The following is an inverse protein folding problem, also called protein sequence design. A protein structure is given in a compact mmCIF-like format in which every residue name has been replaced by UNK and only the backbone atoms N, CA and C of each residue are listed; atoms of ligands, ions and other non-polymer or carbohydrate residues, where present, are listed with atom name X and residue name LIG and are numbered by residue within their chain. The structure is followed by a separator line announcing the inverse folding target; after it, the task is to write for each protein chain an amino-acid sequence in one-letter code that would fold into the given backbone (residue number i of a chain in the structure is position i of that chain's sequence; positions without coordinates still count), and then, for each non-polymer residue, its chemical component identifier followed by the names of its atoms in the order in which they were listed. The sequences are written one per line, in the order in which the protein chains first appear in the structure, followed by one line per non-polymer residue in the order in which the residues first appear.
data_IF_868996425335
#
_entry.id   IF_868996425335
#
_cell.length_a   1.000
_cell.length_b   1.000
_cell.length_c   1.000
_cell.angle_alpha   90.00
_cell.angle_beta   90.00
_cell.angle_gamma   90.00
#
_symmetry.space_group_name_H-M   'P 1'
#
loop_
_entity.id
_entity.type
_entity.pdbx_description
1 polymer ?
#
# COMPACT_ATOMS: atom_id res chain seq x y z
N UNK A 1 -35.95 -5.34 16.72
CA UNK A 1 -34.18 -5.47 16.69
C UNK A 1 -33.79 -5.07 15.27
N UNK A 2 -33.68 -3.65 14.83
CA UNK A 2 -32.82 -3.77 13.90
C UNK A 2 -31.42 -3.66 13.67
N UNK A 3 -31.09 -4.96 13.11
CA UNK A 3 -29.80 -5.15 12.63
C UNK A 3 -29.93 -3.72 11.47
N UNK A 4 -28.86 -2.95 12.11
CA UNK A 4 -28.38 -1.79 11.23
C UNK A 4 -27.06 -2.91 10.40
N UNK A 5 -27.49 -3.01 8.93
CA UNK A 5 -26.59 -3.35 8.10
C UNK A 5 -25.37 -2.30 7.89
N UNK A 6 -24.39 -2.52 7.79
CA UNK A 6 -22.81 -1.55 7.75
C UNK A 6 -23.59 -0.34 6.67
N UNK A 7 -23.66 1.02 6.20
CA UNK A 7 -23.98 1.31 5.29
C UNK A 7 -22.65 1.01 4.47
N UNK A 8 -22.96 0.60 3.37
CA UNK A 8 -21.82 0.34 2.27
C UNK A 8 -22.06 1.60 1.37
N UNK A 9 -20.57 1.85 0.98
CA UNK A 9 -20.46 3.38 0.10
C UNK A 9 -20.39 3.26 -1.03
N UNK A 10 -20.48 2.59 -1.70
CA UNK A 10 -20.76 2.51 -3.38
C UNK A 10 -20.09 3.13 -4.22
N UNK A 11 -20.06 4.64 -4.16
CA UNK A 11 -19.34 5.53 -4.84
C UNK A 11 -17.58 5.29 -4.37
N UNK A 12 -17.51 5.26 -2.81
CA UNK A 12 -16.17 5.32 -2.54
C UNK A 12 -15.88 3.32 -2.79
N UNK A 13 -16.11 2.67 -2.98
CA UNK A 13 -15.97 1.59 -3.20
C UNK A 13 -15.58 1.66 -5.09
N UNK A 14 -16.23 2.34 -5.87
CA UNK A 14 -16.53 2.64 -7.29
C UNK A 14 -14.75 3.59 -7.60
N UNK A 15 -14.83 4.76 -6.85
CA UNK A 15 -13.77 5.61 -6.72
C UNK A 15 -12.52 4.41 -6.98
N UNK A 16 -12.23 3.91 -5.52
CA UNK A 16 -11.15 3.00 -5.60
C UNK A 16 -11.21 2.02 -6.76
N UNK A 17 -11.94 1.81 -7.31
CA UNK A 17 -12.29 0.65 -8.28
C UNK A 17 -11.65 1.67 -10.13
N UNK A 18 -11.82 2.73 -9.91
CA UNK A 18 -11.14 3.73 -10.99
C UNK A 18 -9.67 3.69 -10.39
N UNK A 19 -9.80 4.44 -9.72
CA UNK A 19 -7.88 4.08 -9.07
C UNK A 19 -7.33 3.38 -9.48
N UNK A 20 -7.82 2.22 -9.09
CA UNK A 20 -6.79 0.82 -9.42
C UNK A 20 -7.03 0.82 -10.62
N UNK A 21 -7.85 0.70 -11.61
CA UNK A 21 -7.60 0.78 -13.05
C UNK A 21 -6.90 1.97 -13.47
N UNK A 22 -6.69 3.21 -13.47
CA UNK A 22 -5.72 4.29 -14.21
C UNK A 22 -4.35 3.92 -13.25
N UNK A 23 -4.22 3.23 -12.77
CA UNK A 23 -2.92 3.00 -12.37
C UNK A 23 -2.60 1.37 -12.86
N UNK A 24 -3.24 0.31 -13.39
CA UNK A 24 -2.74 -0.84 -14.28
C UNK A 24 -2.92 -0.38 -15.44
N UNK A 25 -3.69 0.62 -16.16
CA UNK A 25 -3.42 0.85 -17.32
C UNK A 25 -2.26 2.01 -17.36
N UNK A 26 -1.62 2.70 -16.22
CA UNK A 26 -0.25 3.69 -15.95
C UNK A 26 0.68 2.59 -16.19
N UNK A 27 0.75 1.07 -15.82
CA UNK A 27 2.22 -0.01 -15.51
C UNK A 27 1.69 -0.92 -16.92
N UNK A 28 0.76 -0.28 -17.16
CA UNK A 28 0.72 -1.31 -18.66
C UNK A 28 1.43 -0.16 -19.68
N UNK A 29 1.11 1.29 -20.01
CA UNK A 29 1.61 1.87 -21.16
C UNK A 29 3.18 1.71 -20.35
N UNK A 30 3.27 1.77 -19.20
CA UNK A 30 4.75 1.59 -18.75
C UNK A 30 5.78 0.88 -19.44
N UNK A 31 5.26 -0.71 -19.53
CA UNK A 31 5.98 -1.48 -19.49
C UNK A 31 5.82 -1.94 -21.12
N UNK A 32 4.90 -1.76 -21.95
CA UNK A 32 5.20 -1.28 -23.51
C UNK A 32 6.21 -0.52 -24.01
N UNK A 33 6.15 0.96 -23.18
CA UNK A 33 6.78 1.80 -23.86
C UNK A 33 8.44 1.13 -23.40
N UNK A 34 8.70 0.25 -22.37
CA UNK A 34 9.77 -0.17 -21.76
C UNK A 34 10.49 -1.61 -23.01
N UNK A 35 9.10 -2.74 -22.81
CA UNK A 35 9.17 -3.55 -23.65
C UNK A 35 9.31 -3.33 -25.06
N UNK A 36 8.30 -2.69 -25.52
CA UNK A 36 8.24 -2.44 -26.73
C UNK A 36 8.14 -1.49 -27.74
N UNK A 37 8.80 -0.07 -27.06
CA UNK A 37 9.58 1.15 -27.26
C UNK A 37 8.00 1.67 -27.92
N UNK A 38 7.21 1.24 -27.19
CA UNK A 38 5.31 1.75 -27.91
C UNK A 38 4.55 2.11 -26.59
N UNK A 39 3.92 3.26 -26.50
CA UNK A 39 3.08 3.94 -25.91
C UNK A 39 1.58 3.28 -26.11
N UNK A 40 0.80 2.65 -25.95
CA UNK A 40 -0.49 2.06 -26.39
C UNK A 40 -1.76 3.36 -26.08
N UNK A 41 -1.22 4.26 -24.95
CA UNK A 41 -2.17 5.18 -24.45
C UNK A 41 -1.71 7.01 -24.41
N UNK A 42 -0.35 6.75 -25.03
CA UNK A 42 -0.11 8.17 -24.88
C UNK A 42 0.14 8.72 -23.80
N UNK A 43 -0.29 9.85 -23.36
CA UNK A 43 0.02 10.07 -22.36
C UNK A 43 -1.12 10.70 -21.76
N UNK A 44 -2.41 9.97 -21.88
CA UNK A 44 -3.61 9.66 -21.13
C UNK A 44 -3.44 9.52 -20.11
N UNK A 45 -2.68 8.25 -19.11
CA UNK A 45 -2.51 7.64 -18.19
C UNK A 45 -1.21 7.83 -17.41
N UNK A 46 -0.43 9.11 -18.01
CA UNK A 46 0.28 9.38 -17.32
C UNK A 46 0.28 9.48 -15.78
N UNK A 47 -0.69 10.24 -15.42
CA UNK A 47 -0.85 10.23 -13.78
C UNK A 47 -1.45 9.51 -13.20
N UNK A 48 -1.24 8.47 -13.74
CA UNK A 48 -2.41 6.66 -13.26
C UNK A 48 -1.21 6.72 -11.83
N UNK A 49 -0.15 7.07 -11.60
CA UNK A 49 1.05 6.65 -10.50
C UNK A 49 0.08 7.67 -8.80
N UNK A 50 -0.51 8.72 -9.26
CA UNK A 50 -1.76 9.45 -8.43
C UNK A 50 -2.78 8.61 -8.02
N UNK A 51 -3.36 7.45 -8.93
CA UNK A 51 -4.03 6.94 -8.70
C UNK A 51 -4.17 5.57 -7.19
N UNK A 52 -2.56 5.57 -7.17
CA UNK A 52 -1.67 5.25 -5.69
C UNK A 52 -2.45 5.48 -4.53
N UNK A 53 -2.00 6.56 -4.36
CA UNK A 53 -2.30 8.17 -3.40
C UNK A 53 -3.54 8.00 -3.14
N UNK A 54 -4.50 7.85 -4.00
CA UNK A 54 -5.65 8.14 -3.73
C UNK A 54 -6.30 7.03 -2.78
N UNK A 55 -6.12 5.76 -4.12
CA UNK A 55 -6.44 4.64 -3.24
C UNK A 55 -6.67 4.31 -1.84
N UNK A 56 -4.68 4.70 -1.65
CA UNK A 56 -4.42 5.00 -0.04
C UNK A 56 -5.07 5.17 1.15
N UNK A 57 -5.49 6.61 0.56
CA UNK A 57 -6.72 7.29 1.35
C UNK A 57 -8.03 7.17 1.35
N UNK A 58 -8.50 6.92 0.51
CA UNK A 58 -9.57 5.99 0.28
C UNK A 58 -10.14 4.53 0.93
N UNK A 59 -8.84 3.93 0.76
CA UNK A 59 -8.93 2.84 1.73
C UNK A 59 -9.12 2.82 3.57
N UNK A 60 -8.06 4.08 3.81
CA UNK A 60 -7.94 4.19 5.23
C UNK A 60 -9.19 5.10 5.38
N UNK A 61 -9.78 5.69 5.03
CA UNK A 61 -11.42 6.20 5.18
C UNK A 61 -12.31 5.31 5.78
N UNK A 62 -12.31 4.00 4.49
CA UNK A 62 -13.53 3.40 4.38
C UNK A 62 -13.23 2.50 5.53
N UNK A 63 -11.88 2.20 5.65
CA UNK A 63 -11.97 0.76 7.41
C UNK A 63 -11.60 1.58 8.59
N UNK A 64 -11.57 3.00 8.36
CA UNK A 64 -11.54 3.81 9.70
C UNK A 64 -13.38 4.13 9.96
N UNK A 65 -14.26 4.20 9.01
CA UNK A 65 -15.48 4.57 8.93
C UNK A 65 -15.98 3.08 9.32
N UNK A 66 -15.90 2.08 8.90
CA UNK A 66 -16.73 1.00 9.17
C UNK A 66 -16.58 0.58 10.65
N UNK A 67 -15.09 0.57 11.18
CA UNK A 67 -14.61 -0.32 12.13
C UNK A 67 -14.48 0.85 13.50
N UNK A 68 -15.21 2.09 13.24
CA UNK A 68 -14.82 2.90 14.16
C UNK A 68 -15.87 2.55 15.49
N UNK A 69 -16.79 2.30 15.36
CA UNK A 69 -17.77 1.53 16.41
C UNK A 69 -17.16 0.35 17.19
N UNK A 70 -15.88 -0.34 16.38
CA UNK A 70 -15.37 -2.25 16.99
C UNK A 70 -14.22 -1.50 17.90
N UNK A 71 -13.56 -0.64 17.66
CA UNK A 71 -12.15 0.47 18.29
C UNK A 71 -12.76 0.13 20.19
N UNK A 72 -11.89 -0.11 20.94
CA UNK A 72 -11.80 -0.11 22.63
C UNK A 72 -12.72 -0.74 23.20
N UNK A 73 -13.93 -1.95 22.32
CA UNK A 73 -14.68 -2.17 23.53
C UNK A 73 -14.85 -3.92 23.37
N UNK A 74 -14.06 -4.55 22.28
CA UNK A 74 -13.68 -6.16 21.99
C UNK A 74 -12.08 -6.43 21.53
N UNK A 75 -11.33 -5.29 22.31
CA UNK A 75 -10.17 -5.40 20.95
C UNK A 75 -9.79 -6.97 20.67
N UNK A 76 -9.30 -8.27 20.98
CA UNK A 76 -8.77 -9.09 20.76
C UNK A 76 -9.87 -9.63 19.92
N UNK A 77 -10.82 -10.20 20.02
CA UNK A 77 -11.66 -10.20 19.03
C UNK A 77 -11.99 -9.79 17.85
N UNK A 78 -11.98 -8.56 17.59
CA UNK A 78 -12.28 -7.83 16.58
C UNK A 78 -10.77 -7.41 16.09
N UNK A 79 -9.85 -7.29 16.47
CA UNK A 79 -8.34 -7.80 15.98
C UNK A 79 -8.25 -8.81 15.32
N UNK A 80 -8.22 -10.63 16.05
CA UNK A 80 -8.00 -11.14 15.37
C UNK A 80 -9.29 -11.38 13.88
N UNK A 81 -10.53 -11.15 13.96
CA UNK A 81 -11.35 -10.57 13.14
C UNK A 81 -11.03 -9.61 11.86
N UNK A 82 -10.47 -9.10 12.17
CA UNK A 82 -9.95 -7.91 11.18
C UNK A 82 -8.57 -8.68 10.38
N UNK A 83 -7.66 -8.84 11.13
CA UNK A 83 -6.83 -8.97 10.02
C UNK A 83 -6.79 -10.89 9.20
N UNK A 84 -7.73 -11.63 9.84
CA UNK A 84 -7.80 -12.81 9.45
C UNK A 84 -8.88 -12.12 7.85
N UNK A 85 -10.01 -11.82 7.96
CA UNK A 85 -10.32 -11.42 6.65
C UNK A 85 -9.95 -10.46 5.97
N UNK A 86 -8.99 -9.69 6.33
CA UNK A 86 -7.98 -8.84 4.99
C UNK A 86 -6.69 -10.15 4.50
N UNK A 87 -6.20 -10.83 5.35
CA UNK A 87 -5.13 -11.55 4.98
C UNK A 87 -5.85 -12.30 3.83
N UNK A 88 -7.09 -13.19 4.30
CA UNK A 88 -7.68 -14.26 3.49
C UNK A 88 -8.25 -13.63 2.11
N UNK A 89 -8.02 -12.78 2.14
CA UNK A 89 -8.60 -11.40 0.79
C UNK A 89 -7.53 -11.35 -0.03
N UNK A 90 -6.31 -10.99 0.80
CA UNK A 90 -4.94 -10.32 -0.27
C UNK A 90 -4.10 -11.24 -0.31
N UNK A 91 -3.62 -12.89 0.49
CA UNK A 91 -2.90 -13.78 0.27
C UNK A 91 -3.31 -14.54 -1.12
N UNK A 92 -4.21 -14.82 -0.98
CA UNK A 92 -4.62 -16.11 -2.36
C UNK A 92 -4.25 -15.56 -3.29
N UNK A 93 -4.89 -14.68 -3.76
CA UNK A 93 -4.71 -13.58 -5.28
C UNK A 93 -3.34 -13.28 -5.43
N UNK A 94 -2.46 -12.86 -4.33
CA UNK A 94 -0.58 -12.23 -4.82
C UNK A 94 -0.28 -13.71 -4.86
N UNK A 95 -0.44 -15.14 -3.99
CA UNK A 95 0.31 -16.03 -4.33
C UNK A 95 0.05 -16.39 -5.47
N UNK A 96 -1.37 -16.21 -6.43
CA UNK A 96 -0.95 -17.22 -7.56
C UNK A 96 -0.78 -16.51 -8.81
N UNK A 97 -0.62 -15.20 -8.39
CA UNK A 97 0.38 -14.02 -9.05
C UNK A 97 1.84 -14.16 -9.23
N UNK A 98 2.17 -14.18 -7.93
CA UNK A 98 3.53 -14.07 -7.62
C UNK A 98 4.21 -16.17 -7.82
N UNK A 99 3.50 -16.47 -7.75
CA UNK A 99 3.76 -17.58 -8.16
C UNK A 99 4.15 -18.14 -9.65
N UNK A 100 3.17 -17.52 -10.67
CA UNK A 100 3.15 -17.64 -12.09
C UNK A 100 4.31 -16.61 -12.53
N UNK A 101 4.73 -15.28 -11.69
CA UNK A 101 5.95 -14.66 -11.89
C UNK A 101 7.35 -15.30 -11.58
N UNK A 102 7.23 -15.66 -10.46
CA UNK A 102 8.10 -16.69 -10.42
C UNK A 102 8.73 -18.31 -10.98
N UNK A 103 7.26 -18.56 -11.59
CA UNK A 103 7.77 -20.15 -12.22
C UNK A 103 8.39 -19.48 -13.85
N UNK A 104 7.66 -18.07 -14.39
CA UNK A 104 8.20 -17.98 -15.60
C UNK A 104 9.40 -17.27 -15.46
N UNK A 105 10.22 -16.68 -14.16
CA UNK A 105 11.58 -16.51 -14.21
C UNK A 105 12.33 -17.82 -14.17
N UNK A 106 12.03 -18.66 -13.26
CA UNK A 106 12.90 -19.81 -13.14
C UNK A 106 12.97 -21.05 -14.80
N UNK A 107 11.57 -20.86 -14.93
CA UNK A 107 11.80 -21.44 -16.67
C UNK A 107 12.51 -20.83 -17.63
N UNK A 108 12.57 -19.64 -18.05
CA UNK A 108 12.81 -18.84 -18.97
C UNK A 108 14.30 -18.08 -18.42
N UNK A 109 15.45 -18.82 -18.56
CA UNK A 109 16.71 -18.19 -17.86
C UNK A 109 16.66 -16.68 -19.10
N UNK A 110 17.21 -15.53 -18.27
CA UNK A 110 17.36 -14.52 -18.92
C UNK A 110 16.14 -13.38 -18.66
N UNK A 111 14.98 -13.98 -18.08
CA UNK A 111 14.39 -12.87 -17.78
C UNK A 111 14.50 -12.46 -16.75
N UNK A 112 15.13 -13.20 -15.70
CA UNK A 112 15.39 -12.59 -14.41
C UNK A 112 16.32 -11.26 -14.52
N UNK A 113 16.49 -10.25 -13.90
CA UNK A 113 17.64 -9.12 -14.08
C UNK A 113 18.20 -9.86 -13.09
N UNK A 114 19.23 -8.81 -13.07
CA UNK A 114 20.76 -8.55 -12.33
C UNK A 114 19.95 -8.53 -10.93
N UNK A 115 19.58 -8.62 -10.41
CA UNK A 115 19.11 -9.29 -9.01
C UNK A 115 19.43 -10.73 -8.48
N UNK A 116 20.09 -10.88 -7.26
CA UNK A 116 20.73 -12.35 -6.89
C UNK A 116 19.14 -12.54 -6.06
N UNK A 117 18.61 -13.31 -7.06
CA UNK A 117 17.58 -14.15 -6.25
C UNK A 117 18.03 -15.32 -4.60
N UNK A 118 18.04 -14.45 -3.67
CA UNK A 118 18.54 -15.67 -2.72
C UNK A 118 17.12 -15.67 -1.54
N UNK A 119 16.80 -17.37 -0.99
CA UNK A 119 16.06 -17.89 -0.43
C UNK A 119 15.34 -16.90 0.36
N UNK A 120 15.84 -15.87 1.37
CA UNK A 120 15.60 -15.15 1.43
C UNK A 120 14.02 -14.02 1.22
N UNK A 121 15.18 -13.43 0.16
CA UNK A 121 14.40 -12.68 -0.95
C UNK A 121 13.32 -13.04 -1.17
N UNK A 122 13.03 -14.47 -1.57
CA UNK A 122 11.73 -15.23 -1.56
C UNK A 122 10.82 -15.12 -1.10
N UNK A 123 11.36 -15.86 0.31
CA UNK A 123 10.45 -15.76 1.66
C UNK A 123 10.35 -14.09 2.01
N UNK A 124 10.52 -13.00 1.97
CA UNK A 124 10.30 -11.56 2.28
C UNK A 124 9.28 -11.22 0.96
N UNK A 125 9.39 -11.75 0.20
CA UNK A 125 8.43 -11.36 -1.23
C UNK A 125 7.03 -12.10 -1.09
N UNK A 126 7.14 -13.58 -0.41
CA UNK A 126 5.95 -14.24 -0.61
C UNK A 126 5.11 -13.84 0.70
N UNK A 127 5.86 -13.38 1.92
CA UNK A 127 5.56 -12.98 3.27
C UNK A 127 4.82 -11.40 2.78
N UNK A 128 5.26 -10.55 1.81
CA UNK A 128 5.20 -9.87 2.07
C UNK A 128 5.95 -8.47 2.81
N UNK A 129 6.65 -8.92 3.21
CA UNK A 129 7.23 -8.24 4.21
C UNK A 129 8.36 -6.86 4.11
N UNK A 130 8.44 -5.97 4.57
CA UNK A 130 9.52 -4.94 4.51
C UNK A 130 10.31 -5.40 3.89
N UNK A 131 11.32 -4.91 3.08
CA UNK A 131 12.83 -5.24 2.22
C UNK A 131 13.09 -3.91 1.67
N UNK A 132 14.16 -3.58 1.42
CA UNK A 132 15.27 -3.00 0.77
C UNK A 132 15.10 -2.05 -0.62
N UNK A 133 14.63 -3.83 -1.36
CA UNK A 133 14.83 -4.07 -2.81
C UNK A 133 13.07 -4.31 -3.43
N UNK A 134 12.43 -3.87 -4.33
CA UNK A 134 11.46 -3.97 -4.45
C UNK A 134 11.41 -5.41 -4.85
N UNK A 135 9.98 -6.28 -4.23
CA UNK A 135 9.61 -7.47 -4.69
C UNK A 135 9.41 -7.55 -5.61
N UNK A 136 9.36 -8.71 -6.12
CA UNK A 136 9.33 -10.11 -7.09
C UNK A 136 8.91 -9.51 -8.09
N UNK A 137 7.07 -9.20 -7.28
CA UNK A 137 6.38 -8.53 -8.08
C UNK A 137 6.72 -6.96 -7.86
N UNK A 138 6.92 -6.39 -8.98
CA UNK A 138 7.70 -4.93 -8.16
C UNK A 138 6.43 -4.14 -8.27
N UNK A 139 5.41 -4.03 -9.00
CA UNK A 139 3.83 -4.03 -8.04
C UNK A 139 3.31 -3.85 -6.77
N UNK A 140 4.00 -5.12 -6.43
CA UNK A 140 4.03 -5.53 -4.61
C UNK A 140 4.02 -3.96 -3.60
N UNK A 141 5.29 -3.26 -3.56
CA UNK A 141 5.53 -2.32 -3.04
C UNK A 141 3.89 -1.84 -2.56
N UNK A 142 3.25 -1.72 -3.37
CA UNK A 142 1.94 -0.40 -3.01
C UNK A 142 0.97 -2.11 -1.32
N UNK A 143 1.00 -2.91 -2.35
CA UNK A 143 0.80 -4.25 -1.21
C UNK A 143 1.08 -4.59 0.39
N UNK A 144 2.31 -4.21 0.36
CA UNK A 144 3.45 -4.22 1.51
C UNK A 144 3.16 -3.09 2.74
N UNK A 145 2.92 -1.78 1.59
CA UNK A 145 2.39 -0.98 2.53
C UNK A 145 0.92 -0.92 3.44
N UNK A 146 -0.10 -1.21 2.45
CA UNK A 146 -1.43 -1.81 2.89
C UNK A 146 -1.03 -3.16 3.47
N UNK A 147 -0.47 -3.85 3.89
CA UNK A 147 -0.46 -4.59 5.00
C UNK A 147 -0.19 -4.28 6.26
N UNK A 148 1.14 -3.15 6.17
CA UNK A 148 1.77 -1.98 7.13
C UNK A 148 0.90 -1.77 7.88
N UNK A 149 -0.37 -0.91 6.96
CA UNK A 149 -1.42 -0.35 7.48
C UNK A 149 -2.46 -1.15 8.12
N UNK A 150 -2.35 -2.19 7.92
CA UNK A 150 -3.29 -2.96 8.05
C UNK A 150 -2.96 -3.79 9.91
N UNK A 151 -1.31 -3.78 9.87
CA UNK A 151 -1.14 -3.86 11.09
C UNK A 151 -1.08 -2.71 12.05
N UNK A 152 -1.07 -1.67 11.95
CA UNK A 152 -0.80 -0.35 12.39
C UNK A 152 -2.68 -0.28 13.12
N UNK A 153 -3.67 -0.73 11.74
CA UNK A 153 -5.51 -0.41 12.33
C UNK A 153 -5.21 -1.29 13.18
N UNK A 154 -4.64 -3.02 13.07
CA UNK A 154 -5.03 -4.08 13.94
C UNK A 154 -4.38 -3.76 15.63
N UNK A 155 -3.64 -2.96 15.40
CA UNK A 155 -2.37 -2.42 16.91
C UNK A 155 -3.27 -1.73 17.80
N UNK A 156 -4.01 -0.44 16.81
CA UNK A 156 -5.34 0.45 17.00
C UNK A 156 -6.72 -0.27 18.15
N UNK A 157 -6.60 -1.30 17.50
CA UNK A 157 -7.96 -2.73 18.12
C UNK A 157 -7.55 -2.50 19.71
N UNK A 158 -6.30 -2.88 20.17
CA UNK A 158 -6.11 -3.27 21.38
C UNK A 158 -5.72 -2.45 21.98
N UNK A 159 -5.75 -0.88 22.00
CA UNK A 159 -5.40 0.39 22.58
C UNK A 159 -6.94 0.84 22.93
N UNK A 160 -6.33 1.27 24.26
CA UNK A 160 -7.95 1.79 24.49
C UNK A 160 -7.91 3.75 24.05
N UNK A 161 -9.38 3.62 24.19
CA UNK A 161 -10.09 4.42 23.18
C UNK A 161 -9.37 5.98 23.78
N UNK A 162 -9.18 6.59 24.69
CA UNK A 162 -8.23 7.83 25.80
C UNK A 162 -6.83 7.81 24.73
N UNK A 163 -6.34 6.95 24.26
CA UNK A 163 -4.83 7.29 23.60
C UNK A 163 -5.04 7.08 22.13
N UNK A 164 -6.32 7.59 21.25
CA UNK A 164 -6.16 7.67 19.83
C UNK A 164 -6.05 9.39 19.73
N UNK A 165 -6.85 10.21 20.67
CA UNK A 165 -6.60 11.86 20.40
C UNK A 165 -5.02 11.87 21.00
N UNK A 166 -4.10 11.60 21.39
CA UNK A 166 -2.52 11.51 21.51
C UNK A 166 -2.15 10.93 20.49
N UNK A 167 -2.18 9.91 19.97
CA UNK A 167 -1.79 9.13 18.78
C UNK A 167 -2.17 10.21 17.14
N UNK A 168 -3.26 10.80 17.02
CA UNK A 168 -3.59 11.54 16.21
C UNK A 168 -2.73 13.04 16.24
N UNK A 169 -2.57 13.11 17.25
CA UNK A 169 -1.84 14.51 17.49
C UNK A 169 -0.60 14.84 17.55
N UNK A 170 -0.07 13.61 17.90
CA UNK A 170 1.31 13.36 17.44
C UNK A 170 1.99 13.41 15.95
N UNK A 171 0.29 12.30 15.34
CA UNK A 171 0.70 11.46 13.75
C UNK A 171 0.48 12.92 13.39
N UNK A 172 -0.23 14.14 13.75
CA UNK A 172 -0.43 15.43 13.18
C UNK A 172 0.66 16.70 13.46
N UNK A 173 1.59 16.78 14.80
CA UNK A 173 2.77 17.78 14.93
C UNK A 173 3.58 17.15 13.97
N UNK A 174 3.92 15.60 13.71
CA UNK A 174 4.50 15.16 13.27
C UNK A 174 4.95 15.18 11.86
N UNK A 175 3.54 15.39 11.31
CA UNK A 175 3.34 16.10 9.71
C UNK A 175 3.48 17.79 9.73
N UNK A 176 3.21 18.32 10.48
CA UNK A 176 3.48 19.46 10.30
C UNK A 176 4.68 20.01 10.95
N UNK A 177 5.22 19.47 11.57
CA UNK A 177 7.09 19.48 11.81
C UNK A 177 8.03 19.07 10.57
N UNK A 178 7.35 18.13 9.48
CA UNK A 178 8.20 17.85 8.30
C UNK A 178 7.38 18.89 7.61
N UNK A 179 6.42 19.55 7.10
CA UNK A 179 5.73 20.16 6.30
C UNK A 179 6.65 21.54 6.72
N UNK A 180 6.65 21.93 7.89
CA UNK A 180 7.61 23.24 8.37
C UNK A 180 8.93 22.96 8.14
N UNK A 181 9.49 21.97 8.56
CA UNK A 181 11.09 21.54 7.63
C UNK A 181 11.25 21.67 6.31
N UNK A 182 10.56 21.34 5.42
CA UNK A 182 10.17 21.33 3.99
C UNK A 182 10.29 22.70 3.46
N UNK A 183 10.32 23.59 4.45
CA UNK A 183 10.09 24.99 3.94
C UNK A 183 11.20 26.21 4.47
N UNK A 184 11.82 25.30 5.42
CA UNK A 184 12.82 26.33 6.82
C UNK A 184 14.20 25.70 6.60
N UNK A 185 13.78 24.53 6.04
CA UNK A 185 15.94 23.83 6.07
C UNK A 185 16.36 23.65 4.53
N UNK A 186 17.00 24.08 4.58
CA UNK A 186 18.04 24.18 3.58
C UNK A 186 18.39 22.61 2.83
N UNK A 187 17.82 22.29 1.72
CA UNK A 187 17.24 20.68 1.27
C UNK A 187 18.89 19.88 1.34
N UNK A 188 20.07 20.17 1.36
CA UNK A 188 21.65 20.24 2.36
C UNK A 188 22.35 19.56 3.22
N UNK A 189 20.98 20.41 4.32
CA UNK A 189 21.26 20.19 5.34
C UNK A 189 19.93 19.58 6.36
N UNK A 190 18.75 18.90 5.34
CA UNK A 190 17.08 18.58 5.95
C UNK A 190 18.09 16.94 5.97
N UNK A 191 17.89 16.18 7.04
CA UNK A 191 18.14 14.81 7.35
C UNK A 191 17.59 14.08 6.41
N UNK A 192 17.97 12.89 6.12
CA UNK A 192 17.81 12.21 5.11
C UNK A 192 15.87 12.06 4.97
N UNK A 193 15.72 11.42 6.17
CA UNK A 193 14.06 11.54 7.02
C UNK A 193 12.91 12.21 6.99
N UNK A 194 13.81 13.32 7.33
CA UNK A 194 13.13 14.82 7.07
C UNK A 194 11.75 14.90 5.74
N UNK A 195 12.64 14.78 4.79
CA UNK A 195 12.16 14.60 3.31
C UNK A 195 11.57 13.33 2.95
N UNK A 196 10.17 12.77 2.80
CA UNK A 196 9.53 11.53 2.54
C UNK A 196 10.16 11.58 0.59
N UNK A 197 11.80 12.05 0.52
CA UNK A 197 11.75 12.33 -0.96
C UNK A 197 13.26 10.96 -1.18
N UNK A 198 13.28 9.68 -0.96
CA UNK A 198 14.43 9.28 -1.36
C UNK A 198 13.33 7.51 -2.17
N UNK A 199 12.29 7.35 -1.65
CA UNK A 199 11.72 6.46 -2.47
C UNK A 199 10.37 6.73 -3.82
N UNK A 200 11.03 6.82 -4.93
CA UNK A 200 9.85 6.70 -5.93
C UNK A 200 9.92 8.17 -7.03
N UNK A 201 10.28 9.27 -6.57
CA UNK A 201 10.34 10.02 -7.56
C UNK A 201 11.47 10.34 -8.41
N UNK A 202 12.36 9.69 -8.50
CA UNK A 202 13.28 9.64 -10.04
C UNK A 202 12.43 8.79 -11.33
N UNK A 203 11.83 9.74 -11.53
CA UNK A 203 11.26 9.77 -12.99
C UNK A 203 11.82 10.94 -13.65
#
# INVERSE_FOLDING_TARGET
MTSSRPRSLPLIQALRGLAALAVVLFHVDQLSNDRLHTRFFGEIFRFGWVGVDFFFVLSGFIILYSQWSRFGDRGWQSWRRFIIRRAVRIYPTYWVVMGGVLALLLLIPGLSGSGTITPWYIVQSILLLPQSEDPILSVAWTLTLILFFYGVVSFAFLLPRRIYGIVVAIILLGSLSQFVAAFTIPRSAALPWIVFNSFHWEL
#
